data_IF_408218212248
#
_entry.id   IF_408218212248
#
_cell.length_a   1.000
_cell.length_b   1.000
_cell.length_c   1.000
_cell.angle_alpha   90.00
_cell.angle_beta   90.00
_cell.angle_gamma   90.00
#
_symmetry.space_group_name_H-M   'P 1'
#
loop_
_entity.id
_entity.type
_entity.pdbx_description
1 polymer ?
#
# COMPACT_ATOMS: atom_id res chain seq x y z
N UNK A 1 -3.45 32.22 28.43
CA UNK A 1 -4.85 32.14 28.38
C UNK A 1 -5.30 33.70 27.20
N UNK A 2 -5.77 33.36 26.46
CA UNK A 2 -6.14 34.14 25.48
C UNK A 2 -7.18 35.14 25.82
N UNK A 3 -7.35 36.30 26.27
CA UNK A 3 -8.24 37.24 26.76
C UNK A 3 -9.12 37.53 25.30
N UNK A 4 -10.69 37.27 25.30
CA UNK A 4 -11.69 37.59 23.75
C UNK A 4 -11.62 38.63 23.81
N UNK A 5 -11.39 40.15 24.90
CA UNK A 5 -11.77 41.23 24.75
C UNK A 5 -10.54 41.94 23.84
N UNK A 6 -9.80 41.32 23.33
CA UNK A 6 -8.34 42.54 23.04
C UNK A 6 -8.24 42.09 21.44
N UNK A 7 -7.76 43.24 20.37
CA UNK A 7 -7.46 42.77 19.50
C UNK A 7 -6.37 41.93 19.67
N UNK A 8 -6.28 40.41 18.70
CA UNK A 8 -5.29 39.44 18.94
C UNK A 8 -3.87 40.10 17.93
N UNK A 9 -2.69 40.62 18.17
CA UNK A 9 -1.46 40.42 17.04
C UNK A 9 -1.42 39.81 16.24
N UNK A 10 -1.81 40.00 14.85
CA UNK A 10 -1.42 39.27 13.95
C UNK A 10 0.22 39.27 13.34
N UNK A 11 0.93 38.18 13.47
CA UNK A 11 2.30 38.59 13.16
C UNK A 11 2.59 37.85 11.63
N UNK A 12 3.14 38.67 10.86
CA UNK A 12 3.65 38.73 9.51
C UNK A 12 4.48 37.26 9.07
N UNK A 13 5.01 37.15 10.40
CA UNK A 13 6.34 36.20 10.10
C UNK A 13 5.94 34.84 9.71
N UNK A 14 6.47 33.97 9.37
CA UNK A 14 5.89 32.02 8.89
C UNK A 14 5.54 31.93 10.30
N UNK A 15 6.12 31.74 11.60
CA UNK A 15 5.57 31.02 12.58
C UNK A 15 4.26 31.84 12.99
N UNK A 16 4.07 32.92 12.82
CA UNK A 16 2.72 33.62 12.98
C UNK A 16 1.53 33.00 12.02
N UNK A 17 2.15 32.95 10.85
CA UNK A 17 0.95 32.85 9.72
C UNK A 17 0.81 30.95 9.82
N UNK A 18 1.70 29.85 10.07
CA UNK A 18 1.85 28.94 10.59
C UNK A 18 1.04 28.31 11.85
N UNK A 19 1.42 29.31 12.74
CA UNK A 19 0.15 29.11 14.09
C UNK A 19 -1.65 29.33 13.69
N UNK A 20 -1.58 30.39 13.18
CA UNK A 20 -3.14 30.67 12.48
C UNK A 20 -3.72 29.32 11.55
N UNK A 21 -3.14 28.99 10.88
CA UNK A 21 -3.27 28.00 9.95
C UNK A 21 -3.82 26.12 10.69
N UNK A 22 -2.89 26.20 11.67
CA UNK A 22 -2.65 25.20 12.61
C UNK A 22 -4.12 25.47 13.29
N UNK A 23 -4.47 26.50 14.12
CA UNK A 23 -5.17 26.97 15.20
C UNK A 23 -6.68 26.78 14.46
N UNK A 24 -6.77 27.42 13.07
CA UNK A 24 -8.18 27.16 12.37
C UNK A 24 -8.22 25.66 12.30
N UNK A 25 -7.74 25.11 11.68
CA UNK A 25 -7.58 23.48 11.38
C UNK A 25 -7.28 22.52 12.90
N UNK A 26 -6.67 23.22 13.76
CA UNK A 26 -7.56 22.69 15.40
C UNK A 26 -8.87 22.47 15.53
N UNK A 27 -9.47 23.51 15.54
CA UNK A 27 -11.10 24.21 16.00
C UNK A 27 -12.29 23.50 14.99
N UNK A 28 -10.98 22.98 13.66
CA UNK A 28 -12.44 22.12 12.96
C UNK A 28 -12.01 20.75 13.34
N UNK A 29 -11.21 20.05 13.71
CA UNK A 29 -11.08 18.58 14.02
C UNK A 29 -11.49 18.30 15.03
N UNK A 30 -12.52 19.21 15.71
CA UNK A 30 -13.20 18.60 16.68
C UNK A 30 -14.88 17.72 15.90
N UNK A 31 -14.57 17.87 14.87
CA UNK A 31 -15.18 16.22 14.14
C UNK A 31 -14.25 15.16 13.76
N UNK A 32 -13.90 14.64 14.90
CA UNK A 32 -13.46 13.18 15.08
C UNK A 32 -14.17 12.23 14.14
N UNK A 33 -13.70 12.21 12.71
CA UNK A 33 -13.93 11.35 11.61
C UNK A 33 -13.45 10.06 11.85
N UNK A 34 -14.32 9.18 13.02
CA UNK A 34 -13.66 8.03 13.04
C UNK A 34 -13.57 6.96 11.74
N UNK A 35 -12.54 6.14 12.07
CA UNK A 35 -12.46 5.08 10.52
C UNK A 35 -14.16 3.93 10.34
N UNK A 36 -14.56 4.65 9.53
CA UNK A 36 -15.83 3.24 9.13
C UNK A 36 -15.89 2.34 8.27
N UNK A 37 -16.46 1.68 8.37
CA UNK A 37 -16.30 0.22 7.40
C UNK A 37 -16.56 0.33 5.65
N UNK A 38 -17.58 1.68 5.45
CA UNK A 38 -17.14 2.08 4.04
C UNK A 38 -15.76 3.06 3.73
N UNK A 39 -14.93 3.61 4.96
CA UNK A 39 -13.58 3.96 4.70
C UNK A 39 -12.83 2.53 4.51
N UNK A 40 -12.62 1.59 5.45
CA UNK A 40 -11.96 0.15 4.77
C UNK A 40 -12.30 -0.26 3.39
N UNK A 41 -13.73 -0.51 2.75
CA UNK A 41 -13.31 -1.15 1.88
C UNK A 41 -13.03 -0.04 0.37
N UNK A 42 -12.68 1.24 0.89
CA UNK A 42 -12.21 1.91 -0.30
C UNK A 42 -10.71 2.12 -0.24
N UNK A 43 -10.34 1.75 0.92
CA UNK A 43 -8.79 2.36 1.43
C UNK A 43 -7.84 0.96 1.76
N UNK A 44 -8.58 -0.15 1.10
CA UNK A 44 -8.20 -1.67 1.52
C UNK A 44 -6.94 -1.36 0.43
N UNK A 45 -5.84 -1.98 0.87
CA UNK A 45 -4.89 -1.79 -0.38
C UNK A 45 -4.50 -3.46 -0.91
N UNK A 46 -4.65 -3.50 -1.84
CA UNK A 46 -4.78 -4.71 -3.08
C UNK A 46 -3.41 -5.57 -2.88
N UNK A 47 -2.07 -4.90 -2.99
CA UNK A 47 -0.89 -4.70 -3.35
C UNK A 47 -0.28 -5.72 -2.08
N UNK A 48 -0.98 -5.47 -0.73
CA UNK A 48 -0.77 -6.70 0.47
C UNK A 48 -1.07 -7.91 0.18
N UNK A 49 -1.57 -8.07 -0.40
CA UNK A 49 -2.29 -10.04 -0.47
C UNK A 49 -0.91 -10.58 -1.33
N UNK A 50 -0.64 -11.70 -0.42
CA UNK A 50 0.43 -12.52 -0.98
C UNK A 50 -0.53 -14.12 -1.03
N UNK A 51 -0.05 -14.46 -2.21
CA UNK A 51 -0.90 -15.89 -2.06
C UNK A 51 -0.73 -16.73 -0.77
N UNK A 52 -1.80 -17.72 -0.69
CA UNK A 52 -1.69 -18.47 0.95
C UNK A 52 -1.89 -18.14 1.73
N UNK A 53 -1.61 -16.57 2.15
CA UNK A 53 -2.23 -15.56 3.16
C UNK A 53 -3.30 -16.46 4.46
N UNK A 54 -4.42 -16.47 3.20
CA UNK A 54 -5.82 -17.21 4.04
C UNK A 54 -5.37 -18.31 5.10
N UNK A 55 -4.66 -19.22 4.83
CA UNK A 55 -4.20 -20.60 5.47
C UNK A 55 -3.88 -19.45 7.31
N UNK A 56 -3.62 -18.35 7.31
CA UNK A 56 -3.12 -17.67 8.61
C UNK A 56 -4.20 -16.80 8.87
N UNK A 57 -5.36 -17.13 8.16
CA UNK A 57 -6.25 -15.87 8.81
C UNK A 57 -6.78 -15.95 10.51
N UNK A 58 -6.88 -17.32 10.91
CA UNK A 58 -7.38 -17.64 12.10
C UNK A 58 -6.66 -17.47 12.91
N UNK A 59 -5.14 -17.33 12.81
CA UNK A 59 -4.71 -17.42 14.07
C UNK A 59 -3.84 -15.93 13.94
N UNK A 60 -4.28 -15.35 12.96
CA UNK A 60 -3.50 -13.83 13.12
C UNK A 60 -5.66 -12.96 13.16
N UNK A 61 -5.87 -13.39 13.25
CA UNK A 61 -7.40 -13.42 13.59
C UNK A 61 -7.29 -13.15 15.73
N UNK A 62 -6.90 -14.02 15.79
CA UNK A 62 -6.46 -14.60 17.25
C UNK A 62 -5.54 -13.71 17.78
N UNK A 63 -4.19 -13.03 17.19
CA UNK A 63 -3.29 -12.57 17.83
C UNK A 63 -3.78 -11.10 17.98
N UNK A 64 -4.77 -10.57 16.93
CA UNK A 64 -5.20 -9.34 17.03
C UNK A 64 -6.17 -9.34 18.12
N UNK A 65 -7.08 -10.34 18.26
CA UNK A 65 -7.81 -9.95 19.42
C UNK A 65 -7.06 -10.08 20.94
N UNK A 66 -6.15 -10.57 20.53
CA UNK A 66 -5.17 -10.52 22.22
C UNK A 66 -4.81 -9.16 22.26
N UNK A 67 -4.20 -7.96 21.12
CA UNK A 67 -3.35 -7.28 20.87
C UNK A 67 -4.63 -5.96 21.07
N UNK A 68 -5.84 -5.94 20.80
CA UNK A 68 -6.29 -5.05 20.88
C UNK A 68 -7.18 -4.84 21.97
N UNK A 69 -7.23 -6.18 22.95
CA UNK A 69 -7.12 -6.29 23.79
C UNK A 69 -6.45 -5.66 25.02
N UNK A 70 -4.93 -5.75 24.88
CA UNK A 70 -3.88 -5.63 25.81
C UNK A 70 -3.79 -4.02 25.00
N UNK A 71 -3.87 -3.60 23.93
CA UNK A 71 -3.93 -2.47 23.88
C UNK A 71 -5.21 -1.28 24.71
N UNK A 72 -6.21 -1.72 24.80
CA UNK A 72 -7.56 -1.33 25.80
C UNK A 72 -6.92 -1.14 26.86
N UNK A 73 -6.58 -1.90 27.59
CA UNK A 73 -6.22 -2.22 29.17
C UNK A 73 -5.02 -1.21 29.34
N UNK A 74 -4.35 -0.85 28.26
CA UNK A 74 -2.89 0.34 28.30
C UNK A 74 -3.98 1.55 28.31
N UNK A 75 -5.06 1.65 27.22
CA UNK A 75 -5.79 3.26 27.13
C UNK A 75 -6.45 3.23 28.58
N UNK A 76 -7.10 2.14 29.12
CA UNK A 76 -8.11 2.24 30.27
C UNK A 76 -7.03 2.52 31.05
N UNK A 77 -5.85 1.93 31.60
CA UNK A 77 -5.06 2.21 33.02
C UNK A 77 -4.59 3.74 33.03
N UNK A 78 -4.32 4.30 31.71
CA UNK A 78 -3.55 5.77 31.67
C UNK A 78 -4.64 6.49 31.34
N UNK A 79 -6.03 6.61 31.49
CA UNK A 79 -6.98 7.30 30.86
C UNK A 79 -6.77 7.51 29.63
N UNK A 80 -6.64 7.16 28.83
CA UNK A 80 -6.54 7.90 27.39
C UNK A 80 -7.62 7.34 26.26
N UNK A 81 -8.40 8.40 25.48
CA UNK A 81 -9.22 8.03 24.66
C UNK A 81 -9.34 7.49 23.46
N UNK A 82 -8.38 7.89 22.88
CA UNK A 82 -8.05 6.98 21.53
C UNK A 82 -6.49 6.55 21.02
N UNK A 83 -6.65 5.64 20.08
CA UNK A 83 -5.39 4.96 19.67
C UNK A 83 -4.28 5.76 19.15
N UNK A 84 -5.03 6.93 18.48
CA UNK A 84 -4.07 7.57 17.92
C UNK A 84 -3.35 8.17 19.01
N UNK A 85 -3.37 8.63 19.99
CA UNK A 85 -3.32 9.50 21.26
C UNK A 85 -1.99 8.45 21.84
N UNK A 86 -2.46 7.52 22.13
CA UNK A 86 -1.25 6.03 22.70
C UNK A 86 -0.04 6.11 21.77
N UNK A 87 -0.91 5.75 20.55
CA UNK A 87 0.67 4.78 19.47
C UNK A 87 1.10 6.17 19.25
N UNK A 88 0.66 7.27 18.97
CA UNK A 88 2.01 8.09 18.62
C UNK A 88 2.41 8.89 20.02
N UNK A 89 1.86 8.83 20.75
CA UNK A 89 2.93 9.48 22.31
C UNK A 89 2.47 10.76 22.44
N UNK A 90 1.39 11.43 21.88
CA UNK A 90 1.21 12.80 21.42
C UNK A 90 -0.71 12.79 22.33
N UNK A 91 -0.70 12.80 23.86
CA UNK A 91 -1.57 13.30 24.59
C UNK A 91 -2.04 13.97 24.37
N UNK A 92 -3.38 14.50 24.08
CA UNK A 92 -3.80 15.83 23.98
C UNK A 92 -4.45 16.37 25.38
N UNK A 93 -5.24 16.04 26.44
CA UNK A 93 -5.59 15.86 27.57
C UNK A 93 -5.77 14.81 28.73
N UNK A 94 -4.06 15.30 29.14
CA UNK A 94 -3.79 14.24 30.81
C UNK A 94 -4.80 15.08 31.89
N UNK A 95 -5.25 13.93 32.42
CA UNK A 95 -5.41 14.35 34.15
C UNK A 95 -4.69 15.12 34.92
N UNK A 96 -5.40 15.44 35.70
CA UNK A 96 -4.61 16.80 36.28
C UNK A 96 -3.49 16.30 37.64
N UNK A 97 -2.99 15.07 37.71
CA UNK A 97 -2.30 14.28 38.72
C UNK A 97 -1.09 13.88 37.90
N UNK A 98 -1.29 13.85 36.54
CA UNK A 98 -0.45 13.66 35.22
C UNK A 98 1.02 14.30 35.48
N UNK A 99 2.51 13.47 35.73
CA UNK A 99 3.60 13.88 35.56
C UNK A 99 4.41 14.15 33.98
N UNK A 100 4.02 14.94 33.28
CA UNK A 100 4.21 14.58 32.10
C UNK A 100 5.34 14.47 31.80
N UNK A 101 6.22 14.04 32.21
CA UNK A 101 7.58 13.51 31.44
C UNK A 101 7.65 11.92 31.97
N UNK A 102 7.47 11.74 33.12
CA UNK A 102 7.88 10.20 33.88
C UNK A 102 6.34 9.34 33.40
N UNK A 103 5.46 10.02 33.18
CA UNK A 103 4.11 8.89 32.73
C UNK A 103 3.92 8.64 30.86
N UNK A 104 4.44 9.86 30.16
CA UNK A 104 5.12 9.47 29.01
C UNK A 104 5.92 9.24 28.71
N UNK A 105 6.76 8.74 29.38
CA UNK A 105 7.93 7.45 29.15
C UNK A 105 7.21 6.17 29.29
N UNK A 106 6.73 6.21 30.39
CA UNK A 106 5.66 4.91 31.21
C UNK A 106 5.18 4.65 29.51
N UNK A 107 4.17 5.43 29.26
CA UNK A 107 3.37 5.07 28.19
C UNK A 107 4.00 4.44 26.44
N UNK A 108 4.89 5.29 26.90
CA UNK A 108 6.12 4.72 25.31
C UNK A 108 6.67 3.66 25.74
N UNK A 109 6.86 3.59 26.83
CA UNK A 109 7.69 1.80 27.16
C UNK A 109 6.82 0.82 27.36
N UNK A 110 5.39 0.66 27.44
CA UNK A 110 4.34 0.14 27.87
C UNK A 110 3.92 -0.40 26.25
N UNK A 111 3.64 0.40 25.29
CA UNK A 111 3.38 0.49 23.97
C UNK A 111 4.73 0.07 23.09
N UNK A 112 5.97 -0.17 23.40
CA UNK A 112 6.58 -0.56 23.36
C UNK A 112 6.73 -1.90 23.35
N UNK A 113 6.39 -2.52 24.95
CA UNK A 113 6.68 -3.55 25.08
C UNK A 113 5.78 -4.43 24.39
N UNK A 114 4.41 -4.21 24.59
CA UNK A 114 3.18 -4.64 23.40
C UNK A 114 3.57 -4.96 21.91
N UNK A 115 4.69 -3.82 21.47
CA UNK A 115 4.65 -3.93 19.61
C UNK A 115 5.61 -5.05 19.86
N UNK A 116 6.58 -5.34 20.62
CA UNK A 116 8.03 -6.18 20.82
C UNK A 116 7.01 -7.09 20.98
N UNK A 117 5.86 -7.77 21.63
CA UNK A 117 5.30 -8.93 22.09
C UNK A 117 4.84 -9.10 21.17
N UNK A 118 4.01 -8.46 20.53
CA UNK A 118 3.16 -8.95 18.91
C UNK A 118 4.20 -9.55 18.03
N UNK A 119 5.64 -8.52 17.59
CA UNK A 119 6.47 -9.00 16.81
C UNK A 119 7.07 -10.39 17.33
N UNK A 120 7.17 -10.53 18.78
CA UNK A 120 7.18 -12.13 18.96
C UNK A 120 6.65 -13.05 18.46
N UNK A 121 4.90 -12.78 18.62
CA UNK A 121 4.14 -13.81 18.51
C UNK A 121 4.22 -13.86 16.56
N UNK A 122 4.84 -13.01 15.95
CA UNK A 122 4.97 -12.82 14.38
C UNK A 122 6.03 -13.64 14.24
N UNK A 123 7.15 -13.52 14.98
CA UNK A 123 8.24 -14.28 14.91
C UNK A 123 8.31 -16.00 15.31
N UNK A 124 7.16 -16.43 16.04
CA UNK A 124 6.85 -17.42 16.43
C UNK A 124 6.07 -18.57 15.11
N UNK A 125 5.33 -17.27 14.90
CA UNK A 125 4.15 -17.95 13.38
C UNK A 125 4.45 -18.13 12.20
N UNK A 126 5.89 -17.27 11.87
CA UNK A 126 6.71 -17.65 10.89
C UNK A 126 7.72 -18.74 11.06
N UNK A 127 8.29 -19.01 12.00
CA UNK A 127 8.82 -19.99 12.42
C UNK A 127 8.08 -21.64 12.50
N UNK A 128 6.95 -21.44 12.55
CA UNK A 128 5.88 -22.52 12.35
C UNK A 128 4.88 -22.87 10.89
N UNK A 129 5.28 -21.63 9.93
CA UNK A 129 4.85 -21.49 9.14
C UNK A 129 5.87 -22.82 8.25
N UNK A 130 5.18 -23.70 7.36
CA UNK A 130 6.06 -24.36 6.27
C UNK A 130 5.16 -24.39 5.44
N UNK A 131 5.55 -23.08 4.80
CA UNK A 131 4.35 -22.87 3.39
C UNK A 131 5.37 -23.22 2.44
N UNK A 132 4.56 -24.21 1.67
CA UNK A 132 5.12 -24.57 0.20
C UNK A 132 4.41 -23.98 -0.61
N UNK A 133 4.98 -22.54 -0.44
CA UNK A 133 3.81 -21.61 -1.45
C UNK A 133 5.75 -21.13 -1.64
N UNK A 134 6.33 -21.77 -2.58
CA UNK A 134 7.54 -21.53 -3.49
C UNK A 134 7.86 -20.24 -3.63
N UNK A 135 7.21 -19.50 -3.84
CA UNK A 135 7.29 -18.25 -4.51
C UNK A 135 7.72 -16.75 -3.99
N UNK A 136 7.72 -16.72 -2.55
CA UNK A 136 7.37 -15.45 -1.02
C UNK A 136 7.59 -16.25 0.10
N UNK A 137 8.24 -15.45 0.98
CA UNK A 137 8.92 -15.84 2.04
C UNK A 137 7.34 -16.09 2.83
N UNK A 138 7.96 -16.82 4.00
CA UNK A 138 6.80 -17.32 4.74
C UNK A 138 6.43 -15.91 5.80
N UNK A 139 7.24 -15.09 5.52
CA UNK A 139 6.61 -13.68 6.27
C UNK A 139 6.33 -12.60 6.03
N UNK A 140 6.26 -12.77 4.19
CA UNK A 140 4.77 -11.96 3.70
C UNK A 140 3.81 -12.57 3.31
N UNK A 141 3.58 -14.25 3.84
CA UNK A 141 2.52 -14.46 4.07
C UNK A 141 1.78 -14.44 5.11
N UNK A 142 2.12 -14.26 5.94
CA UNK A 142 1.96 -14.01 7.80
C UNK A 142 1.53 -12.80 7.65
N UNK A 143 2.42 -12.02 7.35
CA UNK A 143 2.30 -10.33 7.27
C UNK A 143 1.14 -9.82 6.59
N UNK A 144 1.17 -10.59 5.41
CA UNK A 144 -0.53 -10.29 4.48
C UNK A 144 -1.62 -10.83 5.41
N UNK A 145 -1.70 -11.87 6.03
CA UNK A 145 -2.79 -12.16 7.01
C UNK A 145 -3.14 -11.03 8.04
N UNK A 146 -2.14 -10.70 8.76
CA UNK A 146 -2.51 -9.66 9.85
C UNK A 146 -2.76 -8.26 8.83
N UNK A 147 -2.56 -7.59 7.62
CA UNK A 147 -3.09 -6.76 6.82
C UNK A 147 -4.55 -6.77 6.96
N UNK A 148 -4.67 -7.62 6.17
CA UNK A 148 -6.07 -8.43 5.52
C UNK A 148 -7.26 -8.31 6.80
N UNK A 149 -6.68 -8.77 8.12
CA UNK A 149 -7.29 -9.32 9.34
C UNK A 149 -7.93 -7.44 9.83
N UNK A 150 -6.73 -7.01 9.82
CA UNK A 150 -6.73 -5.47 10.36
C UNK A 150 -7.87 -4.37 9.52
N UNK A 151 -7.27 -4.40 8.47
CA UNK A 151 -7.96 -3.52 7.16
C UNK A 151 -8.60 -3.64 6.81
N UNK A 152 -9.04 -4.80 6.15
CA UNK A 152 -10.64 -5.82 5.23
C UNK A 152 -11.65 -5.65 6.11
N UNK A 153 -12.94 -4.78 4.75
CA UNK A 153 -14.22 -4.57 5.38
C UNK A 153 -14.74 -5.83 6.00
N UNK A 154 -14.27 -7.21 5.48
CA UNK A 154 -14.88 -7.98 5.84
C UNK A 154 -14.47 -8.53 7.59
N UNK A 155 -13.47 -8.01 8.00
CA UNK A 155 -13.36 -8.29 9.44
C UNK A 155 -13.52 -7.05 10.61
N UNK A 156 -14.44 -5.83 10.08
CA UNK A 156 -15.12 -4.74 10.27
C UNK A 156 -16.09 -5.08 11.81
N UNK A 157 -15.59 -5.05 13.29
CA UNK A 157 -16.72 -5.31 13.58
C UNK A 157 -16.62 -6.38 14.51
N UNK A 158 -15.73 -7.56 13.87
CA UNK A 158 -15.96 -9.21 13.77
C UNK A 158 -15.56 -9.16 15.49
N UNK A 159 -14.86 -8.30 16.46
CA UNK A 159 -14.04 -8.25 17.07
C UNK A 159 -15.19 -8.02 18.20
N UNK A 160 -15.95 -7.01 17.99
CA UNK A 160 -17.19 -6.27 18.93
C UNK A 160 -18.33 -7.28 19.55
N UNK A 161 -18.58 -8.50 19.33
CA UNK A 161 -19.97 -8.94 19.69
C UNK A 161 -19.52 -8.99 21.47
N UNK A 162 -20.95 -7.70 21.54
CA UNK A 162 -21.57 -7.46 22.81
C UNK A 162 -21.35 -6.07 23.30
N UNK A 163 -19.59 -5.67 22.55
CA UNK A 163 -19.08 -4.33 23.54
C UNK A 163 -19.05 -3.57 22.05
N UNK A 164 -19.57 -2.31 22.14
CA UNK A 164 -19.44 -0.98 21.49
C UNK A 164 -17.79 -0.45 21.25
N UNK A 165 -17.06 -1.53 21.11
CA UNK A 165 -15.46 -1.01 20.88
C UNK A 165 -14.90 -0.81 19.64
N UNK A 166 -13.95 0.26 19.75
CA UNK A 166 -13.38 1.07 18.71
C UNK A 166 -12.65 -0.21 17.94
N UNK A 167 -12.74 0.24 16.36
CA UNK A 167 -12.05 -0.98 15.87
C UNK A 167 -10.21 -0.48 15.35
N UNK A 168 -9.17 -0.85 15.85
CA UNK A 168 -8.09 -0.57 16.49
C UNK A 168 -7.48 -0.95 14.52
N UNK A 169 -6.56 -0.11 14.92
CA UNK A 169 -5.67 -0.28 13.18
C UNK A 169 -4.26 -0.72 13.34
N UNK A 170 -3.74 -0.65 14.83
CA UNK A 170 -2.19 -0.29 15.15
C UNK A 170 -1.51 -1.54 14.53
N UNK A 171 -2.35 -2.96 14.97
CA UNK A 171 -1.66 -4.10 15.19
C UNK A 171 -1.08 -4.86 13.64
N UNK A 172 -0.84 -4.36 12.16
CA UNK A 172 0.01 -4.76 11.38
C UNK A 172 0.98 -3.53 11.66
N UNK A 173 1.30 -2.62 12.35
CA UNK A 173 2.34 -1.60 12.22
C UNK A 173 3.51 -2.26 12.97
N UNK A 174 3.05 -3.44 13.73
CA UNK A 174 4.24 -4.26 14.49
C UNK A 174 5.05 -4.71 13.84
N UNK A 175 4.55 -4.87 12.17
CA UNK A 175 5.36 -6.26 11.02
C UNK A 175 5.54 -5.19 10.05
N UNK A 176 5.82 -3.44 10.22
CA UNK A 176 5.91 -2.73 9.19
C UNK A 176 6.90 -2.99 7.94
N UNK A 177 8.12 -3.23 8.57
CA UNK A 177 9.39 -3.38 7.64
C UNK A 177 8.77 -4.35 6.32
N UNK A 178 7.95 -5.40 7.13
CA UNK A 178 7.54 -6.35 6.36
C UNK A 178 6.75 -5.96 5.27
N UNK A 179 5.62 -5.21 5.58
CA UNK A 179 4.95 -4.66 4.87
C UNK A 179 4.90 -3.78 4.01
N UNK A 180 6.22 -3.11 4.37
CA UNK A 180 6.56 -1.81 3.19
C UNK A 180 8.05 -2.69 2.41
N UNK A 181 8.44 -3.72 2.57
CA UNK A 181 9.08 -4.99 1.59
C UNK A 181 8.61 -5.54 0.66
N UNK A 182 6.93 -5.70 0.99
CA UNK A 182 5.93 -6.71 0.11
C UNK A 182 6.12 -5.50 -0.51
N UNK A 183 5.56 -4.01 -0.73
CA UNK A 183 5.29 -2.80 -1.44
C UNK A 183 6.48 -2.43 -2.47
N UNK A 184 7.41 -2.80 -1.79
CA UNK A 184 8.32 -2.62 -2.84
C UNK A 184 8.51 -3.34 -3.80
N UNK A 185 8.38 -4.70 -3.16
CA UNK A 185 8.48 -6.09 -4.43
C UNK A 185 7.75 -6.15 -5.67
N UNK A 186 6.34 -5.33 -5.12
CA UNK A 186 5.30 -5.22 -6.10
C UNK A 186 5.43 -4.07 -6.89
N UNK A 187 5.86 -3.04 -6.23
CA UNK A 187 6.38 -2.17 -7.14
C UNK A 187 7.30 -2.19 -7.82
N UNK A 188 8.29 -2.85 -7.53
CA UNK A 188 9.87 -3.10 -9.09
C UNK A 188 8.83 -4.42 -9.89
N UNK A 189 8.17 -5.52 -9.32
CA UNK A 189 7.63 -6.52 -10.31
C UNK A 189 7.15 -5.79 -11.17
N UNK A 190 5.91 -4.99 -10.80
CA UNK A 190 5.14 -4.11 -12.35
C UNK A 190 5.82 -3.14 -13.07
N UNK A 191 7.18 -2.52 -12.94
CA UNK A 191 8.41 -1.58 -13.52
C UNK A 191 8.56 -2.57 -14.05
N UNK A 192 9.17 -4.13 -14.04
CA UNK A 192 9.85 -5.06 -14.72
C UNK A 192 8.25 -5.58 -15.98
N UNK A 193 7.59 -5.68 -15.40
CA UNK A 193 6.79 -6.06 -16.35
C UNK A 193 6.45 -4.76 -17.05
N UNK A 194 6.24 -3.74 -17.20
CA UNK A 194 6.16 -3.02 -18.27
C UNK A 194 6.79 -2.62 -18.95
N UNK A 195 8.73 -2.88 -18.55
CA UNK A 195 9.91 -2.63 -19.57
C UNK A 195 9.28 -3.91 -20.30
N UNK A 196 9.59 -5.48 -19.71
CA UNK A 196 9.35 -6.12 -20.57
C UNK A 196 8.42 -6.46 -21.51
N UNK A 197 6.93 -5.88 -21.40
CA UNK A 197 5.90 -5.44 -22.38
C UNK A 197 6.33 -4.70 -23.72
N UNK A 198 6.97 -3.64 -22.77
CA UNK A 198 7.57 -2.38 -24.12
C UNK A 198 8.68 -2.83 -24.51
N UNK A 199 9.49 -4.42 -24.32
CA UNK A 199 10.86 -4.39 -24.84
C UNK A 199 9.89 -5.62 -25.90
N UNK A 200 9.00 -6.24 -25.93
CA UNK A 200 7.65 -7.12 -26.69
C UNK A 200 7.56 -6.70 -27.52
N UNK A 201 6.45 -5.40 -27.23
CA UNK A 201 5.91 -4.53 -28.12
C UNK A 201 6.62 -3.92 -28.94
N UNK A 202 8.06 -3.63 -28.76
CA UNK A 202 8.87 -3.46 -29.64
C UNK A 202 9.69 -4.34 -30.58
N UNK A 203 9.64 -5.93 -30.22
CA UNK A 203 10.49 -6.84 -30.94
C UNK A 203 9.19 -7.14 -31.80
N UNK A 204 7.87 -7.15 -31.36
CA UNK A 204 6.97 -7.42 -31.99
C UNK A 204 6.62 -6.67 -33.90
N UNK A 205 6.82 -5.27 -33.18
CA UNK A 205 7.15 -4.13 -34.26
C UNK A 205 8.02 -4.05 -35.49
N UNK A 206 9.37 -4.56 -34.58
CA UNK A 206 10.54 -5.02 -35.14
C UNK A 206 10.18 -5.90 -36.53
N UNK A 207 9.22 -7.25 -36.18
CA UNK A 207 8.86 -8.36 -37.08
C UNK A 207 8.11 -8.36 -38.03
N UNK A 208 6.74 -6.92 -37.32
CA UNK A 208 6.05 -6.93 -38.46
C UNK A 208 6.69 -6.04 -39.60
N UNK A 209 7.72 -5.35 -39.36
CA UNK A 209 8.44 -4.35 -40.17
C UNK A 209 9.00 -5.01 -41.36
N UNK A 210 9.72 -5.96 -40.79
CA UNK A 210 10.68 -7.14 -41.59
C UNK A 210 10.03 -7.64 -42.74
N UNK A 211 9.01 -8.56 -41.82
CA UNK A 211 7.82 -8.92 -42.69
C UNK A 211 7.51 -8.06 -43.79
N UNK A 212 7.20 -6.79 -43.62
CA UNK A 212 6.63 -6.09 -44.89
C UNK A 212 8.00 -5.70 -45.93
N UNK A 213 8.91 -5.57 -45.29
CA UNK A 213 10.08 -5.11 -46.15
C UNK A 213 10.38 -6.66 -47.08
N UNK A 214 10.27 -7.65 -46.31
CA UNK A 214 10.17 -8.64 -47.35
C UNK A 214 9.33 -9.13 -48.20
N UNK A 215 7.83 -8.83 -48.20
CA UNK A 215 6.46 -8.65 -48.76
C UNK A 215 6.77 -7.32 -50.38
N UNK A 216 7.73 -6.41 -49.52
CA UNK A 216 7.99 -5.32 -50.89
C UNK A 216 9.22 -5.76 -52.06
N UNK A 217 9.91 -6.61 -51.02
CA UNK A 217 11.20 -6.95 -51.65
C UNK A 217 10.94 -8.04 -52.78
N UNK A 218 9.77 -9.22 -52.13
CA UNK A 218 9.35 -10.40 -52.94
C UNK A 218 8.30 -9.42 -54.09
N UNK A 219 7.93 -8.42 -53.52
CA UNK A 219 6.71 -7.80 -55.01
C UNK A 219 7.48 -6.89 -55.89
N UNK A 220 8.62 -6.31 -56.12
CA UNK A 220 9.26 -5.65 -56.43
C UNK A 220 9.73 -6.50 -57.57
N UNK A 221 10.83 -7.91 -56.86
CA UNK A 221 11.38 -8.79 -58.26
C UNK A 221 10.27 -9.29 -59.10
N UNK A 222 9.02 -9.64 -58.57
CA UNK A 222 7.89 -10.31 -59.35
C UNK A 222 7.57 -9.55 -60.55
N UNK A 223 7.33 -8.16 -59.77
CA UNK A 223 6.95 -6.70 -61.18
C UNK A 223 8.33 -6.82 -62.11
N UNK A 224 9.29 -6.53 -61.43
CA UNK A 224 10.57 -6.77 -62.22
C UNK A 224 10.74 -7.48 -63.15
N UNK A 225 10.55 -9.03 -63.26
CA UNK A 225 10.57 -9.85 -64.23
C UNK A 225 9.01 -10.20 -64.82
N UNK A 226 8.11 -9.38 -64.48
CA UNK A 226 7.21 -9.04 -65.49
C UNK A 226 7.38 -8.15 -66.74
N UNK A 227 8.28 -7.25 -66.38
CA UNK A 227 8.45 -6.01 -67.01
C UNK A 227 9.87 -6.40 -68.36
N UNK A 228 10.79 -7.54 -68.04
CA UNK A 228 11.68 -7.63 -68.46
C UNK A 228 10.77 -9.21 -69.48
N UNK A 229 9.89 -9.99 -69.36
CA UNK A 229 9.16 -10.40 -70.54
C UNK A 229 8.36 -9.31 -71.86
N UNK A 230 7.44 -8.42 -71.09
CA UNK A 230 6.91 -7.46 -71.92
C UNK A 230 8.09 -6.48 -73.04
N UNK A 231 9.19 -6.38 -72.41
CA UNK A 231 10.01 -5.40 -73.43
C UNK A 231 10.67 -6.44 -74.24
N UNK A 232 10.84 -8.05 -73.77
CA UNK A 232 11.51 -9.22 -74.55
C UNK A 232 10.24 -9.19 -75.82
N UNK A 233 9.31 -9.07 -75.85
CA UNK A 233 7.92 -9.67 -76.74
C UNK A 233 7.82 -8.12 -78.05
N UNK A 234 8.49 -7.26 -77.62
CA UNK A 234 8.59 -5.92 -78.76
C UNK A 234 9.53 -5.42 -79.70
N UNK A 235 10.98 -7.19 -79.54
CA UNK A 235 12.11 -6.63 -80.32
C UNK A 235 11.24 -7.75 -81.55
N UNK A 236 10.80 -8.00 -81.37
CA UNK A 236 10.83 -9.26 -82.28
C UNK A 236 9.39 -8.97 -83.67
N UNK A 237 9.16 -7.73 -83.38
CA UNK A 237 7.99 -6.89 -84.52
C UNK A 237 8.00 -5.88 -85.66
N UNK A 238 9.51 -5.65 -85.82
CA UNK A 238 9.51 -4.44 -87.28
C UNK A 238 10.81 -5.03 -87.93
N UNK A 239 11.15 -5.92 -89.01
CA UNK A 239 11.61 -5.42 -89.82
C UNK A 239 11.45 -6.45 -90.74
N UNK A 240 9.91 -5.94 -91.77
CA UNK A 240 9.62 -6.43 -92.98
C UNK A 240 9.42 -5.39 -93.87
N UNK A 241 9.89 -4.16 -94.85
CA UNK A 241 9.74 -4.03 -96.03
C UNK A 241 10.94 -3.42 -96.64
N UNK A 242 10.80 -3.67 -98.17
CA UNK A 242 11.24 -3.21 -99.45
C UNK A 242 13.23 -4.15 -99.22
#
# INVERSE_FOLDING_TARGET
>A
MERQNKPTYQSNSIIGKLYREVKNVAQQKSHKKSFTKKAAMKLYDHDTKINGFEKYLKIACEYKHMYDSKLLNLMDYYGIETEAEIISGNILKMSKSFNDRKDKEGINHAVMSLRNEARNWFNEMKSKSNSQSGDYDDSYVVASAWYYVTYHSSYWGCYNEGLNKDHFLSFPLCVHDILVQIKKDKANSRIYRMKSRMIMNNAETALSINVKDKQLFCAENFLGSYAFKKLHLRTVGTSNHK
#
